data_IF_548499364330
#
_entry.id   IF_548499364330
#
_cell.length_a   1.000
_cell.length_b   1.000
_cell.length_c   1.000
_cell.angle_alpha   90.00
_cell.angle_beta   90.00
_cell.angle_gamma   90.00
#
_symmetry.space_group_name_H-M   'P 1'
#
loop_
_entity.id
_entity.type
_entity.pdbx_description
1 polymer ?
#
# COMPACT_ATOMS: atom_id res chain seq x y z
N UNK A 1 -14.79 -4.78 -8.82
CA UNK A 1 -13.45 -4.64 -7.34
C UNK A 1 -14.15 -5.83 -6.74
N UNK A 2 -13.24 -7.10 -6.56
CA UNK A 2 -13.41 -7.89 -5.45
C UNK A 2 -12.80 -7.31 -4.29
N UNK A 3 -13.69 -7.43 -2.98
CA UNK A 3 -13.41 -7.02 -1.95
C UNK A 3 -13.69 -8.54 -0.76
N UNK A 4 -12.88 -9.30 -0.83
CA UNK A 4 -13.08 -10.43 0.13
C UNK A 4 -13.71 -10.27 1.23
N UNK A 5 -14.70 -11.21 2.09
CA UNK A 5 -14.70 -11.24 3.67
C UNK A 5 -14.28 -12.20 3.65
N UNK A 6 -13.52 -12.32 5.22
CA UNK A 6 -12.68 -13.49 5.26
C UNK A 6 -13.88 -13.88 6.53
N UNK A 7 -13.69 -15.55 7.11
CA UNK A 7 -14.57 -16.10 8.11
C UNK A 7 -14.21 -15.54 9.44
N UNK A 8 -12.95 -14.78 9.89
CA UNK A 8 -12.33 -14.55 10.67
C UNK A 8 -10.86 -13.11 10.48
N UNK A 9 -10.24 -13.49 11.96
CA UNK A 9 -9.30 -13.20 11.72
C UNK A 9 -8.32 -13.42 10.18
N UNK A 10 -7.84 -12.96 9.51
CA UNK A 10 -7.21 -13.43 8.52
C UNK A 10 -5.42 -13.42 8.81
N UNK A 11 -4.89 -12.05 9.00
CA UNK A 11 -3.62 -12.12 9.90
C UNK A 11 -3.77 -11.64 11.20
N UNK A 12 -2.80 -11.67 11.66
CA UNK A 12 -2.30 -11.38 13.14
C UNK A 12 -1.04 -10.16 12.98
N UNK A 13 -0.40 -9.56 14.31
CA UNK A 13 0.24 -8.89 14.56
C UNK A 13 1.97 -9.81 14.13
N UNK A 14 1.87 -11.41 14.26
CA UNK A 14 2.63 -11.70 13.90
C UNK A 14 3.42 -12.65 12.73
N UNK A 15 2.17 -12.20 11.94
CA UNK A 15 2.26 -12.30 10.62
C UNK A 15 2.19 -13.58 10.21
N UNK A 16 1.48 -14.37 10.94
CA UNK A 16 0.79 -15.58 10.70
C UNK A 16 -0.25 -15.25 10.10
N UNK A 17 -0.94 -16.21 8.59
CA UNK A 17 -2.41 -15.60 8.25
C UNK A 17 -2.53 -16.70 8.07
N UNK A 18 -3.61 -17.38 7.86
CA UNK A 18 -4.70 -18.51 7.78
C UNK A 18 -4.90 -18.80 6.27
N UNK A 19 -5.51 -20.45 6.12
CA UNK A 19 -5.52 -20.53 4.96
C UNK A 19 -5.86 -19.55 3.58
N UNK A 20 -7.43 -19.21 4.52
CA UNK A 20 -8.35 -18.47 3.43
C UNK A 20 -7.76 -17.22 2.89
N UNK A 21 -6.32 -16.28 3.60
CA UNK A 21 -5.64 -15.41 2.64
C UNK A 21 -5.40 -16.25 1.14
N UNK A 22 -4.90 -17.40 1.25
CA UNK A 22 -4.14 -18.10 -0.01
C UNK A 22 -5.39 -18.38 -1.06
N UNK A 23 -6.49 -18.77 -0.56
CA UNK A 23 -7.94 -18.82 -1.12
C UNK A 23 -8.38 -18.12 -1.86
N UNK A 24 -8.04 -16.50 -0.98
CA UNK A 24 -8.30 -15.58 -2.02
C UNK A 24 -7.28 -14.90 -3.15
N UNK A 25 -6.29 -15.47 -2.73
CA UNK A 25 -5.24 -15.26 -4.01
C UNK A 25 -5.72 -16.37 -5.24
N UNK A 26 -5.92 -17.51 -5.26
CA UNK A 26 -6.86 -18.27 -6.06
C UNK A 26 -7.87 -18.02 -6.60
N UNK A 27 -8.68 -17.07 -6.01
CA UNK A 27 -10.31 -16.52 -5.99
C UNK A 27 -9.97 -15.63 -7.24
N UNK A 28 -8.99 -14.49 -6.62
CA UNK A 28 -8.69 -13.66 -7.69
C UNK A 28 -8.57 -14.18 -9.31
N UNK A 29 -7.27 -14.71 -9.22
CA UNK A 29 -6.85 -15.53 -10.20
C UNK A 29 -8.30 -16.09 -11.24
N UNK A 30 -8.95 -16.87 -10.51
CA UNK A 30 -10.08 -17.77 -10.98
C UNK A 30 -11.59 -16.65 -11.39
N UNK A 31 -11.41 -15.52 -10.41
CA UNK A 31 -12.22 -14.64 -11.13
C UNK A 31 -11.71 -13.74 -12.49
N UNK A 32 -10.80 -13.26 -12.45
CA UNK A 32 -10.04 -12.81 -13.53
C UNK A 32 -10.31 -13.93 -14.69
N UNK A 33 -9.89 -15.20 -14.62
CA UNK A 33 -10.05 -15.75 -15.57
C UNK A 33 -11.32 -15.43 -16.03
N UNK A 34 -12.62 -16.29 -15.76
CA UNK A 34 -13.70 -16.11 -15.95
C UNK A 34 -14.61 -14.87 -16.00
N UNK A 35 -14.49 -13.79 -15.79
CA UNK A 35 -14.63 -12.59 -16.51
C UNK A 35 -13.57 -11.78 -17.49
N UNK A 36 -12.40 -12.48 -17.90
CA UNK A 36 -12.21 -11.65 -19.28
C UNK A 36 -11.60 -10.62 -18.85
N UNK A 37 -10.89 -10.65 -17.05
CA UNK A 37 -9.84 -8.88 -16.91
C UNK A 37 -8.68 -9.44 -17.48
N UNK A 38 -8.05 -8.42 -17.71
CA UNK A 38 -6.75 -8.15 -18.10
C UNK A 38 -5.84 -8.21 -16.88
N UNK A 39 -5.45 -9.68 -16.83
CA UNK A 39 -4.44 -10.11 -15.78
C UNK A 39 -2.97 -9.57 -16.09
N UNK A 40 -2.97 -8.74 -16.73
CA UNK A 40 -1.35 -7.59 -16.60
C UNK A 40 -1.65 -6.61 -15.71
N UNK A 41 -3.22 -6.23 -15.68
CA UNK A 41 -3.73 -4.52 -14.95
C UNK A 41 -4.68 -4.84 -13.53
N UNK A 42 -4.43 -6.61 -12.59
CA UNK A 42 -4.45 -6.49 -11.65
C UNK A 42 -3.80 -5.69 -10.46
N UNK A 43 -4.72 -5.10 -9.54
CA UNK A 43 -3.87 -4.25 -8.45
C UNK A 43 -4.59 -4.48 -7.06
N UNK A 44 -3.52 -4.50 -6.11
CA UNK A 44 -4.22 -4.82 -4.87
C UNK A 44 -4.77 -3.30 -4.22
N UNK A 45 -4.78 -3.41 -2.80
CA UNK A 45 -5.09 -2.48 -2.07
C UNK A 45 -5.84 -2.61 -0.47
N UNK A 46 -4.97 -2.30 0.55
CA UNK A 46 -5.58 -2.21 1.50
C UNK A 46 -4.64 -1.65 2.82
N UNK A 47 -5.99 -1.22 3.63
CA UNK A 47 -5.25 -0.04 4.97
C UNK A 47 -5.21 -1.33 6.93
N UNK A 48 -4.51 -0.99 7.32
CA UNK A 48 -4.15 -1.67 8.61
C UNK A 48 -3.77 -3.40 8.04
N UNK A 49 -4.81 -4.52 8.81
CA UNK A 49 -4.37 -6.06 8.47
C UNK A 49 -4.91 -5.94 7.00
N UNK A 50 -5.58 -5.15 6.25
CA UNK A 50 -5.80 -5.06 4.77
C UNK A 50 -4.63 -5.22 3.67
N UNK A 51 -4.07 -3.93 4.45
CA UNK A 51 -2.48 -3.92 3.82
C UNK A 51 -1.82 -4.81 4.25
N UNK A 52 -1.33 -5.04 5.45
CA UNK A 52 -0.34 -6.36 5.62
C UNK A 52 -1.02 -7.98 4.90
N UNK A 53 -2.36 -7.92 4.58
CA UNK A 53 -2.42 -8.81 3.53
C UNK A 53 -2.10 -9.11 1.84
N UNK A 54 -2.05 -7.73 2.00
CA UNK A 54 -1.56 -7.04 0.66
C UNK A 54 -0.31 -6.96 0.46
N UNK A 55 0.46 -6.86 1.40
CA UNK A 55 2.13 -6.91 1.14
C UNK A 55 2.47 -8.29 1.53
N UNK A 56 2.01 -9.30 1.89
CA UNK A 56 1.92 -10.41 2.09
C UNK A 56 1.66 -11.19 0.43
N UNK A 57 0.62 -11.05 -0.20
CA UNK A 57 0.29 -11.10 -1.68
C UNK A 57 1.27 -10.91 -2.38
N UNK A 58 1.81 -9.91 -2.66
CA UNK A 58 2.94 -9.04 -3.16
C UNK A 58 3.91 -9.86 -3.31
N UNK A 59 4.69 -10.46 -1.89
CA UNK A 59 5.75 -11.14 -1.48
C UNK A 59 5.59 -13.00 -2.03
N UNK A 60 4.56 -13.06 -1.76
CA UNK A 60 4.10 -14.43 -2.42
C UNK A 60 3.40 -15.17 -3.31
N UNK A 61 3.07 -13.83 -4.04
CA UNK A 61 2.61 -14.10 -5.33
C UNK A 61 3.00 -13.28 -6.42
N UNK A 62 4.45 -12.92 -6.44
CA UNK A 62 4.95 -11.57 -7.12
C UNK A 62 4.28 -11.70 -8.37
N UNK A 63 3.77 -12.53 -9.30
CA UNK A 63 3.12 -12.27 -10.38
C UNK A 63 1.61 -12.12 -10.82
N UNK A 64 1.06 -11.73 -9.57
CA UNK A 64 -0.02 -11.63 -9.20
C UNK A 64 -0.83 -10.26 -9.40
N UNK A 65 -0.26 -9.16 -9.06
CA UNK A 65 -0.17 -7.52 -8.92
C UNK A 65 0.50 -6.97 -9.75
N UNK A 66 -0.01 -5.84 -10.91
CA UNK A 66 0.68 -5.15 -11.31
C UNK A 66 1.35 -4.17 -10.35
N UNK A 67 0.55 -3.65 -9.60
CA UNK A 67 0.50 -2.69 -8.36
C UNK A 67 -0.05 -2.62 -7.34
N UNK A 68 0.39 -1.90 -6.18
CA UNK A 68 -0.16 -2.27 -5.04
C UNK A 68 0.16 -0.49 -4.21
N UNK A 69 -1.51 -0.31 -3.51
CA UNK A 69 -1.22 0.70 -2.83
C UNK A 69 -1.30 0.37 -1.29
N UNK A 70 -0.32 0.50 -0.31
CA UNK A 70 -0.44 0.11 1.29
C UNK A 70 -0.77 1.15 2.14
N UNK A 71 -1.71 0.95 3.06
CA UNK A 71 -2.24 1.91 3.65
C UNK A 71 -1.95 2.05 5.24
N UNK A 72 -1.18 2.80 5.71
CA UNK A 72 -1.01 2.44 7.34
C UNK A 72 -0.84 1.61 8.07
N UNK A 73 0.14 0.29 7.46
CA UNK A 73 -0.02 -1.09 7.90
C UNK A 73 1.99 -1.74 8.28
N UNK A 74 2.38 -2.63 8.07
CA UNK A 74 3.31 -3.10 8.37
C UNK A 74 3.37 -4.79 8.16
N UNK A 75 4.64 -5.52 7.78
CA UNK A 75 4.45 -6.67 7.65
C UNK A 75 6.39 -6.97 7.60
N UNK A 76 6.39 -8.43 7.60
CA UNK A 76 7.71 -9.06 8.42
C UNK A 76 8.86 -8.40 7.43
N UNK A 77 9.45 -7.92 7.61
CA UNK A 77 10.77 -7.26 6.91
C UNK A 77 11.59 -8.37 5.96
N UNK A 78 11.57 -10.04 6.73
CA UNK A 78 12.27 -10.90 6.17
C UNK A 78 11.78 -11.29 4.85
N UNK A 79 10.37 -10.35 4.17
CA UNK A 79 9.74 -10.62 2.91
C UNK A 79 10.35 -9.24 2.38
N UNK A 80 10.65 -8.45 2.99
CA UNK A 80 10.89 -7.04 2.13
C UNK A 80 11.76 -7.55 1.03
N UNK A 81 12.73 -8.22 0.68
CA UNK A 81 13.51 -8.44 -0.86
C UNK A 81 12.75 -8.58 -1.69
N UNK A 82 11.84 -9.31 -1.16
CA UNK A 82 10.76 -9.65 -2.80
C UNK A 82 9.64 -8.64 -2.59
N UNK A 83 9.08 -8.14 -1.55
CA UNK A 83 8.56 -6.63 -1.97
C UNK A 83 8.81 -5.90 -2.57
N UNK A 84 9.81 -5.79 -2.51
CA UNK A 84 10.78 -4.07 -3.33
C UNK A 84 10.98 -4.55 -4.52
N UNK A 85 10.86 -5.50 -5.25
CA UNK A 85 10.83 -5.75 -6.56
C UNK A 85 9.25 -5.33 -7.25
N UNK A 86 8.22 -5.10 -6.72
CA UNK A 86 7.27 -4.54 -7.31
C UNK A 86 6.89 -2.87 -6.84
N UNK A 87 5.84 -2.43 -7.97
CA UNK A 87 5.59 -1.23 -7.48
C UNK A 87 4.54 -1.06 -6.62
N UNK A 88 4.79 0.17 -5.89
CA UNK A 88 4.26 0.27 -5.23
C UNK A 88 4.11 1.96 -4.32
N UNK A 89 2.76 2.41 -3.76
CA UNK A 89 2.67 3.45 -3.13
C UNK A 89 2.46 2.76 -1.35
N UNK A 90 3.26 3.33 -0.82
CA UNK A 90 3.41 3.37 0.66
C UNK A 90 2.63 4.47 1.18
N UNK A 91 1.55 4.58 1.71
CA UNK A 91 0.97 5.96 2.42
C UNK A 91 0.65 5.30 3.84
N UNK A 92 1.06 6.41 4.51
CA UNK A 92 1.00 6.83 6.36
C UNK A 92 1.02 7.81 6.89
N UNK A 93 0.83 7.77 7.90
CA UNK A 93 0.63 9.00 9.29
C UNK A 93 1.49 8.83 10.18
N UNK A 94 2.83 9.59 10.77
CA UNK A 94 3.44 9.50 11.56
C UNK A 94 4.75 8.57 11.54
N UNK A 95 5.37 8.82 10.47
CA UNK A 95 6.18 7.32 10.48
C UNK A 95 6.01 6.21 10.60
N UNK A 96 5.18 5.54 10.31
CA UNK A 96 5.04 3.71 10.63
C UNK A 96 6.88 3.22 10.97
N UNK A 97 7.23 2.53 11.30
CA UNK A 97 8.91 1.90 11.92
C UNK A 97 9.25 0.75 10.93
N UNK A 98 8.49 0.61 9.60
CA UNK A 98 8.71 -0.02 8.63
C UNK A 98 9.47 -0.27 7.97
N UNK A 99 10.12 1.78 7.38
CA UNK A 99 10.74 2.35 6.80
C UNK A 99 11.79 2.02 6.38
N UNK A 100 12.41 2.16 7.70
CA UNK A 100 14.08 1.72 7.49
C UNK A 100 14.18 1.00 6.58
N UNK A 101 13.36 -0.38 7.37
CA UNK A 101 13.47 -1.92 6.50
C UNK A 101 13.29 -1.77 5.21
N UNK A 102 12.50 -1.53 4.35
CA UNK A 102 12.12 -1.28 3.27
C UNK A 102 12.80 -0.14 2.58
N UNK A 103 13.41 0.70 3.41
CA UNK A 103 14.17 1.77 2.44
C UNK A 103 15.62 1.05 2.44
N UNK A 104 16.14 0.13 3.74
CA UNK A 104 17.46 -0.68 3.30
C UNK A 104 17.09 -1.59 2.43
N UNK A 105 15.97 -2.62 1.86
CA UNK A 105 15.79 -3.44 1.14
C UNK A 105 15.57 -2.99 -0.22
N UNK A 106 15.34 -2.02 -0.85
CA UNK A 106 15.42 -1.32 -2.02
C UNK A 106 16.74 -0.77 -2.14
N UNK A 107 17.41 -0.56 -1.10
CA UNK A 107 19.29 0.06 -1.09
C UNK A 107 20.02 -1.52 -1.40
N UNK A 108 19.56 -2.07 -1.11
CA UNK A 108 20.40 -4.02 -1.02
C UNK A 108 19.95 -4.55 -2.36
N UNK A 109 18.81 -4.11 -2.77
CA UNK A 109 18.05 -4.76 -4.35
C UNK A 109 18.54 -3.36 -5.05
N UNK A 110 19.10 -2.75 -5.04
CA UNK A 110 19.51 -1.42 -5.96
C UNK A 110 18.14 -1.21 -6.65
N UNK A 111 16.89 -0.78 -6.11
CA UNK A 111 15.66 -0.50 -6.60
C UNK A 111 15.51 1.48 -6.16
N UNK A 112 15.06 1.87 -6.75
CA UNK A 112 14.85 3.43 -6.54
C UNK A 112 13.48 3.14 -5.91
N UNK A 113 13.38 4.03 -4.56
CA UNK A 113 12.71 4.77 -4.07
C UNK A 113 12.25 6.10 -4.06
N UNK A 114 10.92 6.88 -3.68
CA UNK A 114 10.90 8.37 -3.10
C UNK A 114 9.93 8.63 -2.58
N UNK A 115 10.42 9.40 -1.54
CA UNK A 115 10.02 10.02 0.20
C UNK A 115 9.74 11.08 0.06
N UNK A 116 8.33 11.13 0.07
CA UNK A 116 7.79 12.66 0.73
C UNK A 116 7.02 12.69 1.95
N UNK A 117 6.90 13.87 3.03
CA UNK A 117 6.34 14.31 3.63
C UNK A 117 5.69 15.45 3.42
N UNK A 118 3.99 15.48 3.94
CA UNK A 118 2.94 16.50 4.01
C UNK A 118 2.17 16.65 4.97
N UNK A 119 1.76 17.99 5.30
CA UNK A 119 0.48 17.83 6.02
C UNK A 119 -0.96 17.38 5.55
N UNK A 120 -1.49 16.71 6.22
CA UNK A 120 -3.26 16.58 5.68
C UNK A 120 -3.67 17.84 6.18
N UNK A 121 -3.63 18.60 6.97
CA UNK A 121 -4.34 19.87 6.85
C UNK A 121 -4.19 20.52 5.60
N UNK A 122 -3.14 20.55 5.16
CA UNK A 122 -2.80 21.60 3.87
C UNK A 122 -4.36 21.15 2.41
N UNK A 123 -4.40 22.65 1.63
CA UNK A 123 -5.77 21.81 0.73
C UNK A 123 -5.94 20.98 0.41
N UNK A 124 -6.75 20.17 -0.26
CA UNK A 124 -6.49 18.85 -1.10
C UNK A 124 -5.82 19.12 -2.40
N UNK A 125 -5.37 19.90 -3.11
CA UNK A 125 -5.69 20.54 -4.54
C UNK A 125 -3.68 20.86 -3.91
N UNK A 126 -3.04 21.25 -3.11
CA UNK A 126 -1.93 21.19 -2.91
C UNK A 126 -1.70 19.31 -2.71
N UNK A 127 -2.00 18.79 -1.28
CA UNK A 127 -1.80 17.72 -1.27
C UNK A 127 -1.95 16.90 -2.61
N UNK A 128 -2.69 16.99 -3.27
CA UNK A 128 -2.87 15.91 -4.80
C UNK A 128 -2.08 16.88 -5.47
N UNK A 129 -1.47 18.20 -5.23
CA UNK A 129 -0.01 18.25 -6.09
C UNK A 129 1.28 17.78 -5.86
N UNK A 130 1.66 17.55 -4.44
CA UNK A 130 2.94 17.55 -3.83
C UNK A 130 2.39 15.30 -4.19
N UNK A 131 1.72 15.23 -4.10
CA UNK A 131 1.64 13.57 -4.45
C UNK A 131 1.87 13.48 -5.49
N UNK A 132 1.36 14.12 -6.88
CA UNK A 132 1.62 14.32 -8.45
C UNK A 132 2.84 14.04 -8.56
N UNK A 133 3.47 14.97 -8.10
CA UNK A 133 5.02 15.64 -8.09
C UNK A 133 5.57 14.70 -7.92
N UNK A 134 5.28 13.75 -7.06
CA UNK A 134 6.69 12.47 -6.29
C UNK A 134 6.64 11.78 -7.06
N UNK A 135 5.23 11.48 -7.91
CA UNK A 135 4.61 10.16 -8.53
C UNK A 135 5.49 10.55 -9.90
N UNK A 136 5.32 11.65 -10.63
CA UNK A 136 6.43 12.10 -11.69
C UNK A 136 7.65 11.62 -11.64
N UNK A 137 8.31 11.50 -10.74
CA UNK A 137 9.68 11.21 -10.65
C UNK A 137 10.32 9.85 -10.98
N UNK A 138 8.67 8.82 -10.68
CA UNK A 138 8.68 7.50 -11.78
C UNK A 138 9.34 6.55 -10.75
N UNK A 139 9.94 6.60 -9.65
CA UNK A 139 10.48 5.37 -9.35
C UNK A 139 9.34 4.41 -9.29
N UNK A 140 9.70 3.32 -8.58
CA UNK A 140 8.35 2.14 -8.63
C UNK A 140 8.00 1.57 -7.03
N UNK A 141 8.99 2.36 -6.34
CA UNK A 141 8.27 2.63 -4.76
C UNK A 141 8.06 4.16 -4.33
N UNK A 142 7.24 4.61 -4.11
CA UNK A 142 6.84 5.97 -3.12
C UNK A 142 6.13 5.65 -1.82
N UNK A 143 7.16 6.58 -0.85
CA UNK A 143 6.15 6.57 0.17
C UNK A 143 5.86 7.89 0.49
N UNK A 144 4.56 8.18 0.86
CA UNK A 144 3.93 9.41 1.35
C UNK A 144 3.74 9.17 2.97
N UNK A 145 4.01 10.23 3.54
CA UNK A 145 4.21 10.44 5.13
C UNK A 145 3.19 11.49 5.25
N UNK A 146 2.11 11.71 6.11
CA UNK A 146 1.55 12.43 6.54
C UNK A 146 2.40 12.91 7.75
N UNK A 147 3.14 14.47 8.26
CA UNK A 147 3.66 14.44 8.88
C UNK A 147 2.61 13.88 10.57
N UNK A 148 3.33 14.21 11.59
CA UNK A 148 2.93 13.43 12.38
C UNK A 148 1.71 14.44 13.30
N UNK A 149 0.34 13.88 13.76
CA UNK A 149 -0.35 14.87 14.24
C UNK A 149 -1.57 15.55 13.21
N UNK A 150 -1.48 15.60 11.85
CA UNK A 150 -1.46 16.46 10.97
C UNK A 150 -2.99 16.08 10.13
N UNK A 151 -3.07 14.19 10.32
CA UNK A 151 -4.26 14.09 10.38
C UNK A 151 -5.55 13.43 11.31
N UNK A 152 -4.80 14.00 12.89
CA UNK A 152 -5.95 14.26 13.48
C UNK A 152 -7.05 15.74 13.89
N UNK A 153 -8.38 15.40 13.81
CA UNK A 153 -8.82 16.20 14.37
C UNK A 153 -8.53 17.40 15.28
N UNK A 154 -8.57 18.42 15.35
CA UNK A 154 -8.62 19.84 16.13
C UNK A 154 -8.08 19.57 17.41
N UNK A 155 -9.05 19.15 18.03
CA UNK A 155 -8.87 18.51 19.52
C UNK A 155 -7.85 17.43 19.40
N UNK A 156 -7.42 16.90 18.69
CA UNK A 156 -5.51 16.32 19.14
C UNK A 156 -6.09 14.84 19.34
N UNK A 157 -7.60 14.49 19.88
CA UNK A 157 -7.84 13.22 19.78
C UNK A 157 -7.53 11.93 18.56
N UNK A 158 -7.75 10.72 19.51
CA UNK A 158 -7.79 9.82 18.46
C UNK A 158 -6.82 8.98 18.06
N UNK A 159 -6.39 8.32 17.10
CA UNK A 159 -5.42 7.63 16.62
C UNK A 159 -5.04 8.04 15.12
N UNK A 160 -3.65 8.02 15.05
CA UNK A 160 -3.14 8.69 14.16
C UNK A 160 -3.11 7.34 12.75
N UNK A 161 -3.22 6.38 12.85
CA UNK A 161 -3.51 5.36 12.39
C UNK A 161 -4.74 5.03 11.71
N UNK A 162 -5.94 5.26 12.36
CA UNK A 162 -6.99 5.43 12.28
C UNK A 162 -7.55 6.54 11.30
N UNK A 163 -7.03 7.62 11.46
CA UNK A 163 -7.40 8.46 10.37
C UNK A 163 -6.69 8.72 9.54
N UNK A 164 -5.64 8.37 9.29
CA UNK A 164 -4.51 8.05 8.12
C UNK A 164 -5.42 7.95 6.99
N UNK A 165 -6.10 6.77 7.16
CA UNK A 165 -6.61 5.54 5.74
C UNK A 165 -7.67 6.85 4.92
N UNK A 166 -8.67 7.48 5.85
CA UNK A 166 -9.39 8.49 4.89
C UNK A 166 -8.73 9.63 3.88
N UNK A 167 -7.39 10.02 4.52
CA UNK A 167 -6.26 11.11 3.83
C UNK A 167 -5.80 10.01 2.58
N UNK A 168 -5.00 9.11 3.01
CA UNK A 168 -4.38 8.02 1.88
C UNK A 168 -5.45 8.40 0.53
N UNK A 169 -6.97 7.76 0.89
CA UNK A 169 -7.59 7.39 -0.25
C UNK A 169 -8.00 8.31 -0.97
N UNK A 170 -8.43 9.58 -0.33
CA UNK A 170 -8.50 10.91 -1.26
C UNK A 170 -7.90 11.23 -1.89
N UNK A 171 -6.00 10.96 -1.92
CA UNK A 171 -5.12 11.55 -2.63
C UNK A 171 -5.89 10.75 -4.49
N UNK A 172 -5.94 11.76 -4.50
CA UNK A 172 -6.42 11.75 -7.02
C UNK A 172 -5.32 11.06 -7.28
N UNK A 173 -4.11 11.76 -7.33
CA UNK A 173 -2.92 11.00 -8.44
C UNK A 173 -2.14 9.98 -7.86
N UNK A 174 -2.86 9.15 -6.55
CA UNK A 174 -2.14 7.85 -6.28
C UNK A 174 -3.45 7.18 -6.83
N UNK A 175 -4.45 6.98 -6.90
CA UNK A 175 -5.41 6.02 -7.25
C UNK A 175 -5.46 6.12 -9.00
N UNK A 176 -4.91 7.56 -9.48
CA UNK A 176 -4.55 7.26 -10.70
C UNK A 176 -3.08 6.53 -11.09
N UNK A 177 -2.46 6.86 -10.58
CA UNK A 177 -0.90 6.23 -10.58
C UNK A 177 -1.11 4.49 -10.50
N UNK A 178 -2.06 3.93 -9.92
CA UNK A 178 -2.16 2.93 -9.81
C UNK A 178 -2.90 2.47 -10.91
N UNK A 179 -4.04 2.34 -11.45
CA UNK A 179 -4.78 2.63 -12.76
C UNK A 179 -3.68 2.53 -14.16
N UNK A 180 -2.85 3.37 -14.28
CA UNK A 180 -1.65 3.28 -15.06
C UNK A 180 -0.34 2.45 -15.22
N UNK A 181 -0.30 1.42 -14.30
CA UNK A 181 0.62 0.43 -14.03
C UNK A 181 0.03 -0.55 -15.19
N UNK A 182 0.81 -1.57 -15.24
CA UNK A 182 0.61 -3.08 -15.98
C UNK A 182 2.07 -3.92 -16.22
N UNK A 183 2.40 -4.77 -15.80
CA UNK A 183 3.31 -5.68 -15.84
C UNK A 183 3.81 -5.84 -16.99
#
# INVERSE_FOLDING_TARGET
MLVPQYSGVAVNDAYEHTDEVDIVARLVQKVAKENQVDANRLYTTGQSMGGLISMYYNSAYPDLFAASIFVDCHWDSATFPELVKHKFVFVTAGKAGTFDALEKAADDAGIKYEYTDFSAKLPQAEQDKLAADILAKGAPITIINFTSKSVLPDDGKGSEHMYSFDYAYRLTPVREWLFKQSK
#
